data_IF_318504214520
#
_entry.id   IF_318504214520
#
_cell.length_a   1.000
_cell.length_b   1.000
_cell.length_c   1.000
_cell.angle_alpha   90.00
_cell.angle_beta   90.00
_cell.angle_gamma   90.00
#
_symmetry.space_group_name_H-M   'P 1'
#
loop_
_entity.id
_entity.type
_entity.pdbx_description
1 polymer ?
#
# COMPACT_ATOMS: atom_id res chain seq x y z
N UNK A 1 9.85 12.88 -11.12
CA UNK A 1 8.14 13.08 -10.91
C UNK A 1 7.86 11.31 -10.84
N UNK A 2 8.08 11.43 -9.04
CA UNK A 2 7.52 10.49 -8.62
C UNK A 2 6.14 10.59 -8.52
N UNK A 3 5.11 10.02 -8.85
CA UNK A 3 3.91 9.65 -8.79
C UNK A 3 3.06 9.48 -7.44
N UNK A 4 3.39 8.16 -7.07
CA UNK A 4 2.63 6.96 -6.51
C UNK A 4 4.08 6.58 -5.18
N UNK A 5 4.30 6.50 -4.03
CA UNK A 5 4.89 6.59 -2.92
C UNK A 5 4.05 5.19 -2.41
N UNK A 6 4.59 3.97 -2.19
CA UNK A 6 3.55 2.84 -1.48
C UNK A 6 4.12 2.31 -0.49
N UNK A 7 3.75 2.02 0.47
CA UNK A 7 4.34 1.31 1.94
C UNK A 7 3.31 0.22 2.54
N UNK A 8 4.27 -0.83 2.17
CA UNK A 8 3.33 -2.21 2.94
C UNK A 8 3.73 -2.23 4.23
N UNK A 9 2.47 -2.41 4.84
CA UNK A 9 2.58 -2.61 6.40
C UNK A 9 1.80 -3.73 6.99
N UNK A 10 2.82 -4.80 6.97
CA UNK A 10 2.03 -6.19 7.96
C UNK A 10 1.13 -5.46 9.02
N UNK A 11 0.11 -6.18 9.27
CA UNK A 11 -0.51 -6.54 10.75
C UNK A 11 -0.07 -7.89 11.00
N UNK A 12 0.21 -7.78 12.38
CA UNK A 12 0.64 -9.05 13.25
C UNK A 12 -1.05 -9.45 13.32
N UNK A 13 -1.23 -10.50 12.21
CA UNK A 13 -1.93 -11.44 13.16
C UNK A 13 -1.76 -11.82 14.57
N UNK A 14 -2.78 -11.20 15.15
CA UNK A 14 -3.01 -12.26 16.79
C UNK A 14 -4.17 -13.10 16.55
N UNK A 15 -3.73 -14.24 17.07
CA UNK A 15 -4.36 -15.72 16.21
C UNK A 15 -5.97 -15.49 17.26
N UNK A 16 -7.03 -14.66 16.86
CA UNK A 16 -8.31 -14.51 17.52
C UNK A 16 -9.22 -15.28 16.87
N UNK A 17 -9.54 -16.42 17.27
CA UNK A 17 -10.56 -16.83 18.28
C UNK A 17 -11.06 -16.27 19.65
N UNK A 18 -11.58 -15.01 19.28
CA UNK A 18 -12.72 -13.90 19.82
C UNK A 18 -12.66 -12.63 19.88
N UNK A 19 -13.73 -12.56 18.99
CA UNK A 19 -14.43 -11.08 19.63
C UNK A 19 -13.78 -10.09 21.03
N UNK A 20 -12.93 -8.88 19.71
CA UNK A 20 -12.90 -8.17 20.83
C UNK A 20 -13.12 -6.36 20.74
N UNK A 21 -13.64 -6.15 21.72
CA UNK A 21 -14.31 -4.68 21.84
C UNK A 21 -12.98 -3.97 21.52
N UNK A 22 -13.77 -3.17 20.81
CA UNK A 22 -12.75 -1.82 19.94
C UNK A 22 -12.56 -0.33 21.07
N UNK A 23 -11.34 -0.84 21.67
CA UNK A 23 -10.99 0.15 23.22
C UNK A 23 -9.82 0.33 23.33
N UNK A 24 -8.78 -0.34 22.44
CA UNK A 24 -7.40 -0.42 22.83
C UNK A 24 -6.44 -1.31 22.23
N UNK A 25 -6.40 -0.64 21.20
CA UNK A 25 -5.53 -1.39 19.49
C UNK A 25 -4.29 -0.90 20.25
N UNK A 26 -3.31 -1.43 20.80
CA UNK A 26 -1.92 -0.83 21.12
C UNK A 26 -1.22 -0.65 19.97
N UNK A 27 -0.55 0.16 19.90
CA UNK A 27 0.07 1.57 18.28
C UNK A 27 1.67 0.17 18.66
N UNK A 28 1.20 -0.96 18.74
CA UNK A 28 2.16 -2.43 18.32
C UNK A 28 2.80 -2.40 17.05
N UNK A 29 4.01 -1.54 17.10
CA UNK A 29 5.08 -1.80 15.46
C UNK A 29 4.10 -1.89 14.43
N UNK A 30 3.58 -0.66 14.04
CA UNK A 30 4.05 -0.18 12.62
C UNK A 30 5.48 -0.20 11.72
N UNK A 31 5.31 -1.51 11.53
CA UNK A 31 6.50 -2.00 10.67
C UNK A 31 6.44 -1.75 9.33
N UNK A 32 7.07 -1.07 8.66
CA UNK A 32 7.10 -0.83 6.68
C UNK A 32 7.98 -1.84 6.43
N UNK A 33 7.32 -2.66 5.76
CA UNK A 33 7.79 -4.20 5.26
C UNK A 33 8.60 -3.26 3.75
N UNK A 34 8.14 -3.20 2.78
CA UNK A 34 8.47 -2.50 1.85
C UNK A 34 8.11 -1.22 1.57
N UNK A 35 8.89 -0.15 0.85
CA UNK A 35 8.67 1.06 0.27
C UNK A 35 8.84 0.62 -1.68
N UNK A 36 7.80 1.71 -2.24
CA UNK A 36 7.59 1.52 -3.82
C UNK A 36 7.79 2.94 -4.00
N UNK A 37 8.25 3.20 -4.90
CA UNK A 37 8.06 5.06 -6.27
C UNK A 37 8.42 5.03 -7.01
N UNK A 38 6.80 5.13 -7.91
CA UNK A 38 6.46 4.74 -8.47
C UNK A 38 6.17 5.87 -9.49
N UNK A 39 6.87 6.10 -10.77
CA UNK A 39 6.17 7.42 -11.74
C UNK A 39 4.99 7.58 -12.24
N UNK A 40 4.83 8.46 -12.89
CA UNK A 40 3.50 8.82 -13.56
C UNK A 40 3.11 8.35 -14.91
N UNK A 41 3.32 7.33 -15.25
CA UNK A 41 3.48 6.35 -15.99
C UNK A 41 3.36 4.79 -15.38
N UNK A 42 3.51 4.85 -14.53
CA UNK A 42 3.44 3.39 -13.69
C UNK A 42 4.28 2.64 -13.84
N UNK A 43 5.73 3.55 -14.03
CA UNK A 43 6.75 2.55 -14.00
C UNK A 43 7.75 2.35 -12.22
N UNK A 44 7.91 1.76 -12.03
CA UNK A 44 8.98 1.59 -10.97
C UNK A 44 10.10 2.19 -10.50
N UNK A 45 10.21 3.27 -10.04
CA UNK A 45 11.84 4.11 -9.94
C UNK A 45 12.73 3.80 -8.94
N UNK A 46 11.63 2.68 -7.44
CA UNK A 46 12.45 2.60 -6.81
C UNK A 46 11.83 1.76 -5.87
N UNK A 47 12.38 0.52 -5.21
CA UNK A 47 12.20 -0.26 -4.19
C UNK A 47 12.68 -0.61 -3.26
N UNK A 48 12.71 -0.79 -1.97
CA UNK A 48 13.37 -1.34 -0.66
C UNK A 48 12.35 -2.12 -0.13
N UNK A 49 12.93 -3.15 0.18
CA UNK A 49 12.62 -4.21 1.15
C UNK A 49 13.36 -4.00 2.71
N UNK A 50 12.73 -3.64 3.29
CA UNK A 50 13.39 -3.60 5.39
C UNK A 50 12.71 -5.15 6.04
N UNK A 51 12.18 -5.77 5.40
CA UNK A 51 11.24 -7.17 5.51
C UNK A 51 12.19 -8.46 5.92
N UNK A 52 12.29 -9.22 6.71
CA UNK A 52 12.81 -10.40 6.96
C UNK A 52 12.15 -11.34 6.19
N UNK A 53 10.93 -11.32 5.64
CA UNK A 53 10.38 -12.00 5.03
C UNK A 53 9.56 -11.90 4.02
N UNK A 54 9.18 -12.58 2.91
CA UNK A 54 8.68 -12.19 1.61
C UNK A 54 9.71 -10.84 0.73
N UNK A 55 11.09 -11.29 0.47
CA UNK A 55 11.74 -10.16 -0.51
C UNK A 55 10.92 -10.47 -1.68
N UNK A 56 10.53 -9.42 -2.51
CA UNK A 56 9.98 -9.84 -3.34
C UNK A 56 10.76 -9.62 -4.65
N UNK A 57 10.84 -10.51 -5.66
CA UNK A 57 11.81 -10.18 -6.69
C UNK A 57 11.43 -9.69 -7.54
N UNK A 58 12.33 -8.51 -8.59
CA UNK A 58 12.02 -7.63 -9.40
C UNK A 58 10.83 -7.55 -10.11
N UNK A 59 10.84 -8.49 -10.57
CA UNK A 59 9.39 -8.55 -11.20
C UNK A 59 8.27 -8.41 -10.09
N UNK A 60 8.45 -9.24 -9.51
CA UNK A 60 7.22 -9.42 -8.35
C UNK A 60 7.12 -8.17 -8.24
N UNK A 61 7.73 -6.60 -7.74
CA UNK A 61 7.65 -5.47 -7.50
C UNK A 61 7.76 -4.55 -8.76
N UNK A 62 7.67 -4.77 -10.23
CA UNK A 62 7.44 -4.27 -11.35
C UNK A 62 5.76 -4.39 -11.29
N UNK A 63 4.93 -5.72 -11.31
CA UNK A 63 3.84 -6.34 -11.17
C UNK A 63 3.07 -5.58 -10.60
N UNK A 64 3.53 -5.36 -8.82
CA UNK A 64 2.65 -4.54 -7.86
C UNK A 64 2.72 -2.91 -8.35
N UNK A 65 3.60 -2.64 -8.70
CA UNK A 65 3.78 -0.82 -9.45
C UNK A 65 2.96 -0.61 -10.14
N UNK A 66 2.71 -1.85 -11.20
CA UNK A 66 1.86 -1.26 -12.30
C UNK A 66 0.22 -1.39 -11.57
N UNK A 67 -0.05 -2.89 -10.82
CA UNK A 67 -1.34 -3.09 -10.32
C UNK A 67 -1.73 -1.73 -9.63
N UNK A 68 -0.70 -1.37 -8.60
CA UNK A 68 -1.10 -0.02 -7.78
C UNK A 68 -1.30 1.53 -9.05
N UNK A 69 -0.37 2.06 -9.65
CA UNK A 69 -0.75 2.52 -10.85
C UNK A 69 -2.19 2.55 -11.67
N UNK A 70 -2.87 1.09 -11.67
CA UNK A 70 -3.88 0.60 -12.06
C UNK A 70 -5.35 0.70 -11.28
N UNK A 71 -4.99 0.66 -10.08
CA UNK A 71 -5.73 0.81 -9.08
C UNK A 71 -6.11 2.22 -8.92
N UNK A 72 -5.09 3.01 -8.91
CA UNK A 72 -5.26 4.45 -8.88
C UNK A 72 -6.20 5.11 -9.69
N UNK A 73 -6.03 4.89 -10.85
CA UNK A 73 -6.67 5.38 -11.81
C UNK A 73 -7.43 4.66 -12.07
N UNK A 74 -8.74 3.97 -11.69
CA UNK A 74 -9.54 3.29 -11.55
C UNK A 74 -10.41 3.60 -10.57
N UNK A 75 -9.88 3.87 -9.20
CA UNK A 75 -10.37 4.67 -8.40
C UNK A 75 -10.94 5.71 -8.71
N UNK A 76 -10.29 6.99 -9.25
CA UNK A 76 -11.00 8.08 -9.73
C UNK A 76 -12.22 7.82 -10.55
N UNK A 77 -12.04 7.04 -11.45
CA UNK A 77 -13.02 6.68 -12.54
C UNK A 77 -14.21 6.18 -11.68
N UNK A 78 -14.14 5.39 -11.24
CA UNK A 78 -15.50 4.68 -10.31
C UNK A 78 -15.88 5.28 -9.39
N UNK A 79 -14.90 6.60 -8.60
CA UNK A 79 -15.90 7.60 -7.75
C UNK A 79 -17.66 8.25 -7.94
N UNK A 80 -18.20 7.53 -6.64
CA UNK A 80 -19.87 8.24 -7.28
C UNK A 80 -19.70 9.68 -6.61
N UNK A 81 -19.02 10.44 -6.48
CA UNK A 81 -18.44 11.74 -6.15
C UNK A 81 -17.98 12.39 -6.93
N UNK A 82 -17.93 13.73 -7.59
CA UNK A 82 -16.92 14.59 -7.95
C UNK A 82 -16.13 15.37 -7.29
N UNK A 83 -14.66 14.97 -7.84
CA UNK A 83 -13.35 15.66 -7.18
C UNK A 83 -12.96 14.66 -6.03
N UNK A 84 -13.39 13.26 -5.97
CA UNK A 84 -12.84 12.50 -4.93
C UNK A 84 -11.21 12.32 -5.31
N UNK A 85 -10.48 12.13 -4.11
CA UNK A 85 -9.26 11.71 -4.24
C UNK A 85 -9.11 10.65 -4.46
N UNK A 86 -8.07 9.86 -5.41
CA UNK A 86 -7.56 8.81 -5.73
C UNK A 86 -7.61 7.58 -4.34
N UNK A 87 -7.04 6.04 -4.79
CA UNK A 87 -6.75 5.19 -3.93
C UNK A 87 -5.76 5.59 -2.64
N UNK A 88 -5.99 5.45 -1.23
CA UNK A 88 -4.95 6.02 -0.81
C UNK A 88 -4.62 5.01 0.32
N UNK A 89 -5.25 3.45 0.47
CA UNK A 89 -5.13 2.89 1.34
C UNK A 89 -5.98 1.68 0.60
N UNK A 90 -5.13 0.34 0.53
CA UNK A 90 -5.71 -0.64 0.12
C UNK A 90 -5.64 -1.57 1.74
N UNK A 91 -6.64 -2.13 1.78
CA UNK A 91 -6.51 -3.19 3.45
C UNK A 91 -6.68 -4.37 3.73
N UNK A 92 -5.91 -5.47 3.63
CA UNK A 92 -6.11 -6.72 3.42
C UNK A 92 -5.98 -7.09 5.48
N UNK A 93 -6.19 -8.76 5.38
CA UNK A 93 -6.13 -9.33 6.70
C UNK A 93 -4.62 -9.57 7.30
N UNK A 94 -3.77 -9.02 6.47
CA UNK A 94 -2.23 -9.47 6.78
C UNK A 94 -1.55 -8.34 6.57
N UNK A 95 -2.31 -7.65 5.54
CA UNK A 95 -1.04 -6.26 5.10
C UNK A 95 -2.06 -5.49 4.87
N UNK A 96 -1.32 -3.91 4.96
CA UNK A 96 -1.84 -2.81 3.96
C UNK A 96 -1.12 -2.10 3.90
N UNK A 97 -1.50 -1.80 1.94
CA UNK A 97 -0.83 -0.93 1.36
C UNK A 97 -1.15 0.75 1.01
N UNK A 98 -0.40 1.40 1.82
CA UNK A 98 -0.77 2.97 1.42
C UNK A 98 -0.22 3.76 0.53
N UNK A 99 -0.77 4.83 -0.14
CA UNK A 99 -0.14 5.37 -1.19
C UNK A 99 -0.16 7.08 -0.55
N UNK A 100 0.66 7.31 -0.97
CA UNK A 100 1.06 8.57 -0.96
C UNK A 100 1.64 9.46 -2.24
N UNK A 101 1.14 10.79 -2.57
CA UNK A 101 0.76 10.80 -4.05
C UNK A 101 1.32 12.85 -3.71
N UNK A 102 2.56 12.72 -4.44
CA UNK A 102 3.25 14.46 -4.46
C UNK A 102 2.94 14.87 -6.01
N UNK A 103 2.77 16.03 -5.35
CA UNK A 103 2.48 17.55 -6.44
C UNK A 103 3.70 17.96 -7.27
N UNK A 104 4.14 17.20 -7.80
CA UNK A 104 4.71 17.58 -8.96
C UNK A 104 4.61 16.55 -10.66
#
# INVERSE_FOLDING_TARGET
MAVISCFLRLRHSSPSSKVRVLSSIPLTMAVIYSLYIINKSGGLIFYKDYGSKGCMDTNDSLRVASLWHSMHAISQQLSPTTGCSEIELLEADTFDLHCFQSLT
#
